data_IF_228203280238
#
_entry.id   IF_228203280238
#
_cell.length_a   1.000
_cell.length_b   1.000
_cell.length_c   1.000
_cell.angle_alpha   90.00
_cell.angle_beta   90.00
_cell.angle_gamma   90.00
#
_symmetry.space_group_name_H-M   'P 1'
#
loop_
_entity.id
_entity.type
_entity.pdbx_description
1 polymer ?
#
# COMPACT_ATOMS: atom_id res chain seq x y z
N UNK A 1 -4.15 -56.75 -7.48
CA UNK A 1 -3.45 -56.02 -6.49
C UNK A 1 -3.04 -54.39 -7.20
N UNK A 2 -2.77 -54.04 -8.47
CA UNK A 2 -2.58 -52.93 -9.04
C UNK A 2 -4.25 -52.20 -9.41
N UNK A 3 -5.33 -52.81 -9.43
CA UNK A 3 -6.92 -53.01 -9.56
C UNK A 3 -7.18 -52.23 -8.24
N UNK A 4 -7.00 -52.85 -7.37
CA UNK A 4 -7.61 -52.70 -5.65
C UNK A 4 -6.83 -51.47 -5.05
N UNK A 5 -5.54 -50.80 -5.60
CA UNK A 5 -4.63 -49.99 -5.18
C UNK A 5 -5.44 -48.66 -6.24
N UNK A 6 -5.73 -48.40 -7.07
CA UNK A 6 -6.50 -47.47 -8.19
C UNK A 6 -8.13 -47.22 -7.98
N UNK A 7 -8.87 -48.43 -7.61
CA UNK A 7 -9.96 -48.39 -6.93
C UNK A 7 -9.91 -47.71 -5.35
N UNK A 8 -8.70 -47.64 -4.35
CA UNK A 8 -8.66 -47.38 -3.74
C UNK A 8 -8.91 -45.87 -3.27
N UNK A 9 -7.63 -45.51 -3.84
CA UNK A 9 -7.29 -43.99 -4.51
C UNK A 9 -8.54 -43.37 -5.15
N UNK A 10 -9.27 -44.05 -6.04
CA UNK A 10 -10.14 -42.80 -6.58
C UNK A 10 -11.34 -42.86 -5.60
N UNK A 11 -11.68 -44.34 -4.62
CA UNK A 11 -12.25 -44.04 -3.62
C UNK A 11 -12.10 -42.54 -2.43
N UNK A 12 -10.69 -42.81 -2.32
CA UNK A 12 -9.94 -41.92 -1.45
C UNK A 12 -10.63 -40.60 -2.16
N UNK A 13 -10.10 -40.65 -3.42
CA UNK A 13 -10.46 -38.69 -3.52
C UNK A 13 -12.03 -38.59 -3.82
N UNK A 14 -12.96 -39.87 -4.15
CA UNK A 14 -14.53 -38.93 -3.97
C UNK A 14 -14.89 -38.68 -2.32
N UNK A 15 -13.93 -39.63 -1.27
CA UNK A 15 -15.01 -39.65 0.04
C UNK A 15 -13.86 -38.08 0.23
N UNK A 16 -13.14 -37.59 -0.09
CA UNK A 16 -12.41 -36.11 0.08
C UNK A 16 -13.33 -35.08 -0.50
N UNK A 17 -13.77 -35.48 -1.75
CA UNK A 17 -14.41 -34.46 -2.49
C UNK A 17 -15.98 -34.32 -1.52
N UNK A 18 -16.55 -35.04 -1.05
CA UNK A 18 -17.80 -35.33 -0.64
C UNK A 18 -17.57 -34.53 1.01
N UNK A 19 -16.13 -34.78 1.74
CA UNK A 19 -16.26 -34.44 2.96
C UNK A 19 -15.71 -32.92 2.88
N UNK A 20 -15.27 -32.39 1.80
CA UNK A 20 -14.73 -30.63 1.64
C UNK A 20 -16.00 -30.01 1.50
N UNK A 21 -16.33 -28.77 2.07
CA UNK A 21 -16.87 -27.79 1.86
C UNK A 21 -16.86 -26.93 1.19
N UNK A 22 -15.66 -26.51 1.12
CA UNK A 22 -14.69 -25.21 0.32
C UNK A 22 -14.84 -25.14 -1.17
N UNK A 23 -15.78 -24.48 -1.60
CA UNK A 23 -15.74 -24.98 -3.63
C UNK A 23 -14.30 -24.60 -4.48
N UNK A 24 -13.58 -24.18 -3.89
CA UNK A 24 -12.42 -23.50 -4.54
C UNK A 24 -11.12 -24.88 -4.31
N UNK A 25 -11.07 -25.61 -2.79
CA UNK A 25 -10.34 -26.85 -2.79
C UNK A 25 -11.58 -28.14 -3.11
N UNK A 26 -12.85 -27.90 -3.62
CA UNK A 26 -13.77 -29.40 -4.01
C UNK A 26 -12.43 -29.19 -5.67
N UNK A 27 -12.47 -27.84 -6.70
CA UNK A 27 -12.04 -27.59 -7.58
C UNK A 27 -10.59 -28.44 -7.32
N UNK A 28 -9.59 -28.24 -6.40
CA UNK A 28 -8.33 -28.81 -6.37
C UNK A 28 -8.52 -30.37 -6.19
N UNK A 29 -9.70 -31.16 -5.52
CA UNK A 29 -9.70 -32.51 -5.58
C UNK A 29 -10.10 -33.09 -7.09
N UNK A 30 -10.72 -32.22 -7.31
CA UNK A 30 -11.24 -32.51 -9.25
C UNK A 30 -10.14 -32.96 -10.26
N UNK A 31 -9.51 -31.52 -10.28
CA UNK A 31 -8.62 -31.27 -11.00
C UNK A 31 -6.77 -32.12 -10.66
N UNK A 32 -6.93 -32.67 -9.51
CA UNK A 32 -5.86 -33.98 -8.29
C UNK A 32 -6.70 -35.30 -9.51
N UNK A 33 -8.02 -35.34 -9.14
CA UNK A 33 -7.92 -36.73 -9.69
C UNK A 33 -8.35 -36.76 -11.19
N UNK A 34 -8.27 -35.76 -11.95
CA UNK A 34 -8.38 -36.15 -13.33
C UNK A 34 -7.10 -35.96 -13.76
N UNK A 35 -5.82 -36.10 -13.18
CA UNK A 35 -4.27 -36.52 -13.40
C UNK A 35 -3.79 -37.98 -14.27
N UNK A 36 -4.95 -38.65 -13.34
CA UNK A 36 -4.78 -40.34 -13.65
C UNK A 36 -6.25 -41.01 -13.85
N UNK A 37 -7.30 -39.82 -13.98
CA UNK A 37 -8.47 -40.46 -14.27
C UNK A 37 -8.87 -41.03 -15.07
N UNK A 38 -9.48 -42.60 -15.04
CA UNK A 38 -9.47 -43.33 -16.13
C UNK A 38 -11.30 -43.07 -17.11
N UNK A 39 -11.21 -42.66 -17.93
CA UNK A 39 -12.09 -41.63 -18.87
C UNK A 39 -13.31 -42.27 -18.45
N UNK A 40 -13.51 -43.41 -18.08
CA UNK A 40 -14.92 -44.21 -17.51
C UNK A 40 -15.13 -44.10 -16.67
N UNK A 41 -14.42 -44.04 -15.50
CA UNK A 41 -14.30 -43.92 -14.45
C UNK A 41 -16.19 -43.09 -13.49
N UNK A 42 -16.98 -43.97 -12.99
CA UNK A 42 -18.01 -43.15 -12.55
C UNK A 42 -17.89 -42.44 -11.17
N UNK A 43 -17.09 -42.57 -10.49
CA UNK A 43 -16.97 -41.79 -9.38
C UNK A 43 -16.39 -40.20 -9.92
N UNK A 44 -15.40 -40.42 -10.91
CA UNK A 44 -15.03 -39.11 -11.66
C UNK A 44 -16.43 -38.46 -12.42
N UNK A 45 -16.89 -38.96 -12.67
CA UNK A 45 -18.31 -38.47 -13.38
C UNK A 45 -19.29 -37.73 -12.76
N UNK A 46 -19.43 -38.13 -11.52
CA UNK A 46 -20.05 -38.13 -10.05
C UNK A 46 -20.07 -36.94 -9.91
N UNK A 47 -18.33 -36.84 -9.40
CA UNK A 47 -17.04 -35.26 -8.65
C UNK A 47 -17.81 -34.39 -9.99
N UNK A 48 -17.42 -34.58 -11.24
CA UNK A 48 -17.21 -33.60 -12.28
C UNK A 48 -18.93 -33.07 -12.84
N UNK A 49 -19.74 -34.08 -11.86
CA UNK A 49 -21.49 -33.35 -12.18
C UNK A 49 -21.65 -32.47 -11.79
N UNK A 50 -21.37 -32.44 -10.41
CA UNK A 50 -21.76 -31.11 -9.48
C UNK A 50 -21.02 -30.12 -10.38
N UNK A 51 -19.91 -30.03 -10.97
CA UNK A 51 -19.34 -28.18 -11.34
C UNK A 51 -20.31 -28.59 -12.71
N UNK A 52 -20.93 -29.00 -13.54
CA UNK A 52 -21.69 -29.41 -14.59
C UNK A 52 -23.31 -28.67 -13.80
N UNK A 53 -24.03 -29.17 -12.87
CA UNK A 53 -25.11 -29.13 -12.59
C UNK A 53 -24.85 -27.31 -11.77
N UNK A 54 -23.89 -27.32 -11.10
CA UNK A 54 -23.36 -25.58 -11.04
C UNK A 54 -23.83 -24.53 -11.49
N UNK A 55 -23.51 -25.17 -12.89
CA UNK A 55 -23.59 -24.01 -14.42
C UNK A 55 -25.06 -24.48 -14.57
N UNK A 56 -25.79 -24.93 -14.20
CA UNK A 56 -27.29 -25.29 -14.93
C UNK A 56 -27.91 -24.60 -13.98
N UNK A 57 -27.85 -24.46 -12.37
CA UNK A 57 -28.77 -23.98 -11.35
C UNK A 57 -28.14 -23.24 -10.69
N UNK A 58 -27.44 -21.83 -11.39
CA UNK A 58 -27.14 -20.50 -10.49
C UNK A 58 -28.11 -19.36 -10.29
N UNK A 59 -28.07 -18.67 -9.28
CA UNK A 59 -29.28 -17.48 -9.59
C UNK A 59 -28.33 -16.08 -9.23
N UNK A 60 -26.97 -16.30 -9.47
CA UNK A 60 -25.99 -15.33 -9.99
C UNK A 60 -24.93 -15.38 -10.49
N UNK A 61 -24.30 -14.45 -11.55
CA UNK A 61 -23.01 -14.77 -11.94
C UNK A 61 -21.67 -14.33 -10.98
N UNK A 62 -20.99 -15.36 -10.57
CA UNK A 62 -20.05 -14.83 -9.62
C UNK A 62 -18.43 -15.63 -9.56
N UNK A 63 -17.50 -15.51 -8.57
CA UNK A 63 -16.32 -15.87 -8.94
C UNK A 63 -16.31 -17.87 -9.34
N UNK A 64 -17.80 -18.28 -8.32
CA UNK A 64 -17.80 -19.77 -8.26
C UNK A 64 -18.45 -20.47 -9.96
N UNK A 65 -19.20 -19.39 -10.46
CA UNK A 65 -19.74 -19.57 -11.52
C UNK A 65 -18.86 -19.56 -12.67
N UNK A 66 -17.72 -18.63 -12.27
CA UNK A 66 -16.31 -18.56 -13.72
C UNK A 66 -15.97 -19.59 -13.37
N UNK A 67 -15.21 -20.09 -11.98
CA UNK A 67 -14.53 -21.37 -11.78
C UNK A 67 -14.85 -22.50 -12.52
N UNK A 68 -16.39 -22.89 -12.21
CA UNK A 68 -16.67 -23.76 -12.75
C UNK A 68 -16.88 -23.96 -14.16
N UNK A 69 -17.48 -22.87 -14.84
CA UNK A 69 -16.92 -22.76 -16.35
C UNK A 69 -15.86 -23.00 -16.88
N UNK A 70 -14.69 -22.76 -16.14
CA UNK A 70 -13.43 -22.99 -16.49
C UNK A 70 -12.74 -24.33 -16.35
N UNK A 71 -12.96 -24.76 -15.18
CA UNK A 71 -12.65 -26.39 -14.76
C UNK A 71 -13.68 -27.39 -15.17
N UNK A 72 -14.79 -27.05 -16.17
CA UNK A 72 -15.57 -27.70 -16.98
C UNK A 72 -14.87 -27.76 -18.58
N UNK A 73 -14.13 -26.41 -19.18
CA UNK A 73 -13.69 -26.15 -20.21
C UNK A 73 -12.40 -26.93 -20.19
N UNK A 74 -11.66 -26.85 -18.84
CA UNK A 74 -10.39 -27.62 -19.23
C UNK A 74 -10.31 -29.31 -18.83
N UNK A 75 -11.36 -29.68 -18.47
CA UNK A 75 -11.78 -31.33 -18.21
C UNK A 75 -12.10 -31.60 -19.25
N UNK A 76 -13.16 -30.76 -20.52
CA UNK A 76 -13.58 -31.41 -21.23
C UNK A 76 -12.39 -31.28 -22.57
N UNK A 77 -11.81 -30.52 -22.76
CA UNK A 77 -10.00 -30.27 -23.76
C UNK A 77 -9.42 -31.90 -23.10
N UNK A 78 -9.58 -32.01 -22.11
CA UNK A 78 -8.72 -33.26 -21.99
C UNK A 78 -9.37 -34.53 -22.09
N UNK A 79 -10.80 -34.31 -22.11
CA UNK A 79 -11.87 -35.65 -21.93
C UNK A 79 -13.08 -35.15 -22.81
N UNK A 80 -12.94 -35.07 -24.17
CA UNK A 80 -14.00 -34.54 -24.85
C UNK A 80 -15.36 -35.19 -25.11
N UNK A 81 -15.53 -36.77 -24.42
CA UNK A 81 -16.77 -37.38 -24.92
C UNK A 81 -17.46 -36.86 -23.30
N UNK A 82 -16.67 -36.25 -22.26
CA UNK A 82 -17.59 -35.75 -21.10
C UNK A 82 -18.29 -34.37 -21.66
N UNK A 83 -17.81 -33.71 -22.65
CA UNK A 83 -18.63 -32.52 -23.16
C UNK A 83 -19.97 -32.02 -22.47
N UNK A 84 -20.30 -31.14 -21.65
CA UNK A 84 -21.91 -31.38 -20.56
C UNK A 84 -22.28 -30.17 -21.90
N UNK A 85 -24.25 -30.52 -22.33
CA UNK A 85 -24.55 -29.89 -22.71
C UNK A 85 -25.14 -28.45 -21.76
N UNK A 86 -24.58 -27.19 -21.73
CA UNK A 86 -24.26 -26.19 -21.20
C UNK A 86 -24.80 -24.93 -22.23
N UNK A 87 -25.90 -24.42 -21.99
CA UNK A 87 -26.45 -23.26 -22.59
C UNK A 87 -25.99 -21.88 -22.47
N UNK A 88 -25.14 -21.62 -20.82
CA UNK A 88 -24.14 -20.51 -20.91
C UNK A 88 -22.99 -20.69 -21.48
N UNK A 89 -22.37 -19.19 -22.67
CA UNK A 89 -21.18 -19.16 -23.32
C UNK A 89 -20.40 -18.02 -22.23
N UNK A 90 -18.80 -18.05 -22.10
CA UNK A 90 -18.19 -17.59 -21.27
C UNK A 90 -18.71 -15.95 -21.79
N UNK A 91 -18.87 -15.27 -22.38
CA UNK A 91 -19.31 -14.11 -22.97
C UNK A 91 -20.66 -13.35 -22.09
N UNK A 92 -21.49 -14.56 -22.34
CA UNK A 92 -22.60 -14.33 -21.90
C UNK A 92 -22.37 -14.15 -19.61
N UNK A 93 -21.44 -15.43 -19.31
CA UNK A 93 -21.57 -15.39 -18.55
C UNK A 93 -20.48 -13.89 -17.66
N UNK A 94 -19.38 -13.51 -18.58
CA UNK A 94 -18.66 -12.44 -17.93
C UNK A 94 -19.04 -10.54 -18.34
N UNK A 95 -20.05 -10.74 -19.30
CA UNK A 95 -21.39 -9.80 -19.20
C UNK A 95 -21.93 -9.53 -18.02
N UNK A 96 -22.41 -10.38 -17.17
CA UNK A 96 -23.05 -10.53 -16.02
C UNK A 96 -21.90 -10.16 -14.75
N UNK A 97 -20.75 -10.28 -14.63
CA UNK A 97 -20.34 -10.05 -13.73
C UNK A 97 -19.91 -8.65 -13.64
N UNK A 98 -20.54 -7.88 -12.22
CA UNK A 98 -20.55 -6.56 -12.12
C UNK A 98 -19.11 -5.85 -12.19
N UNK A 99 -18.24 -6.58 -11.36
CA UNK A 99 -16.83 -6.07 -11.20
C UNK A 99 -15.60 -7.08 -11.65
N UNK A 100 -15.37 -7.48 -13.05
CA UNK A 100 -14.10 -8.76 -13.01
C UNK A 100 -13.05 -8.41 -12.45
N UNK A 101 -12.59 -7.49 -12.71
CA UNK A 101 -11.26 -7.12 -11.49
C UNK A 101 -11.82 -7.66 -9.89
N UNK A 102 -12.60 -7.29 -9.09
CA UNK A 102 -13.09 -8.59 -8.64
C UNK A 102 -12.97 -10.08 -8.50
N UNK A 103 -13.71 -10.35 -9.24
CA UNK A 103 -13.61 -11.54 -9.42
C UNK A 103 -12.63 -12.42 -9.92
N UNK A 104 -11.53 -11.91 -10.96
CA UNK A 104 -9.98 -11.99 -10.83
C UNK A 104 -9.55 -12.53 -9.52
N UNK A 105 -9.73 -11.49 -8.60
CA UNK A 105 -8.78 -11.36 -7.44
C UNK A 105 -9.89 -12.26 -6.07
N UNK A 106 -10.83 -12.78 -6.27
CA UNK A 106 -11.58 -13.86 -5.40
C UNK A 106 -11.33 -15.59 -5.89
N UNK A 107 -11.50 -15.47 -7.47
CA UNK A 107 -10.46 -16.70 -7.69
C UNK A 107 -9.10 -17.43 -7.15
N UNK A 108 -9.47 -17.72 -6.59
CA UNK A 108 -8.30 -18.79 -5.34
C UNK A 108 -7.48 -19.98 -6.64
N UNK A 109 -6.50 -19.67 -7.00
CA UNK A 109 -5.51 -20.92 -7.24
C UNK A 109 -4.87 -21.71 -6.13
N UNK A 110 -4.86 -23.37 -6.28
CA UNK A 110 -4.03 -24.06 -5.21
C UNK A 110 -2.89 -24.54 -6.25
N UNK A 111 -2.72 -25.62 -5.64
CA UNK A 111 -1.46 -26.04 -6.34
C UNK A 111 -1.67 -27.18 -7.22
N UNK A 112 -2.88 -27.23 -8.05
CA UNK A 112 -3.62 -28.48 -8.91
C UNK A 112 -4.53 -27.39 -9.74
N UNK A 113 -4.54 -25.97 -9.38
CA UNK A 113 -5.37 -25.31 -10.15
C UNK A 113 -4.69 -23.96 -10.92
N UNK A 114 -5.29 -23.63 -12.33
CA UNK A 114 -4.61 -22.30 -12.77
C UNK A 114 -6.12 -21.64 -13.42
N UNK A 115 -6.92 -21.50 -11.92
CA UNK A 115 -8.19 -20.06 -12.51
C UNK A 115 -8.06 -19.45 -13.13
N UNK A 116 -7.06 -18.16 -12.83
CA UNK A 116 -6.44 -16.93 -13.03
C UNK A 116 -6.03 -16.87 -14.49
N UNK A 117 -5.29 -18.22 -14.75
CA UNK A 117 -4.78 -17.91 -15.61
C UNK A 117 -5.69 -18.52 -16.93
N UNK A 118 -6.60 -19.38 -16.45
CA UNK A 118 -6.99 -19.97 -17.59
C UNK A 118 -8.52 -18.93 -17.71
N UNK A 119 -8.91 -17.87 -16.62
CA UNK A 119 -9.86 -16.65 -17.07
C UNK A 119 -9.23 -15.65 -17.71
N UNK A 120 -7.94 -15.30 -17.44
CA UNK A 120 -6.65 -14.62 -18.80
C UNK A 120 -7.18 -15.17 -19.80
N UNK A 121 -7.23 -16.52 -19.96
CA UNK A 121 -7.09 -17.27 -21.46
C UNK A 121 -8.05 -16.79 -22.18
N UNK A 122 -9.26 -17.64 -21.35
CA UNK A 122 -10.37 -17.21 -22.38
C UNK A 122 -11.09 -15.99 -22.59
N UNK A 123 -10.67 -15.13 -21.78
CA UNK A 123 -10.92 -13.76 -22.22
C UNK A 123 -10.64 -12.93 -23.32
N UNK A 124 -9.58 -13.55 -23.82
CA UNK A 124 -8.58 -13.37 -24.72
C UNK A 124 -8.70 -13.90 -26.18
N UNK A 125 -9.39 -15.55 -26.11
CA UNK A 125 -9.78 -16.32 -27.02
C UNK A 125 -11.19 -16.74 -27.08
N UNK A 126 -12.24 -15.82 -26.10
CA UNK A 126 -13.44 -16.11 -26.50
C UNK A 126 -14.62 -14.59 -26.48
N UNK A 127 -13.64 -13.56 -26.01
CA UNK A 127 -13.94 -12.40 -26.13
C UNK A 127 -13.66 -11.39 -27.44
N UNK A 128 -14.42 -10.65 -27.86
CA UNK A 128 -14.31 -9.91 -29.38
C UNK A 128 -13.76 -8.82 -28.68
N UNK A 129 -13.97 -8.15 -27.78
CA UNK A 129 -13.61 -6.75 -26.87
C UNK A 129 -12.41 -7.38 -25.44
N UNK A 130 -11.74 -8.46 -26.28
CA UNK A 130 -10.43 -8.66 -25.22
C UNK A 130 -9.15 -7.73 -24.71
N UNK A 131 -9.23 -6.90 -25.57
CA UNK A 131 -8.43 -5.86 -25.80
C UNK A 131 -8.71 -4.84 -24.92
N UNK A 132 -9.83 -4.13 -24.95
CA UNK A 132 -10.44 -3.39 -23.73
C UNK A 132 -10.51 -3.84 -22.21
N UNK A 133 -10.89 -5.36 -22.46
CA UNK A 133 -11.24 -6.32 -21.39
C UNK A 133 -9.33 -6.12 -20.47
N UNK A 134 -8.31 -6.71 -20.80
CA UNK A 134 -7.05 -6.50 -20.64
C UNK A 134 -7.06 -5.20 -20.18
N UNK A 135 -6.97 -4.06 -20.90
CA UNK A 135 -6.77 -2.66 -20.07
C UNK A 135 -7.19 -2.45 -19.03
N UNK A 136 -8.76 -2.64 -18.90
CA UNK A 136 -9.96 -2.71 -17.69
C UNK A 136 -9.06 -3.87 -16.66
N UNK A 137 -8.43 -4.84 -16.50
CA UNK A 137 -8.12 -5.84 -15.85
C UNK A 137 -6.62 -5.46 -15.17
N UNK A 138 -5.67 -4.77 -16.53
CA UNK A 138 -4.50 -4.65 -16.04
C UNK A 138 -4.29 -3.93 -14.40
N UNK A 139 -4.95 -2.93 -14.14
CA UNK A 139 -4.32 -2.30 -12.51
C UNK A 139 -4.49 -3.31 -11.89
N UNK A 140 -5.32 -4.35 -12.07
CA UNK A 140 -5.51 -5.55 -10.72
C UNK A 140 -4.45 -6.47 -10.93
N UNK A 141 -4.17 -7.04 -12.25
CA UNK A 141 -3.53 -8.07 -12.27
C UNK A 141 -2.05 -8.46 -13.18
N UNK A 142 -1.42 -7.04 -13.12
CA UNK A 142 -0.74 -6.60 -13.16
C UNK A 142 0.60 -7.59 -13.83
N UNK A 143 0.43 -8.44 -15.04
CA UNK A 143 0.75 -8.96 -15.68
C UNK A 143 1.38 -8.80 -17.28
N UNK A 144 2.79 -8.82 -17.18
CA UNK A 144 3.95 -8.47 -18.27
C UNK A 144 2.99 -9.29 -19.46
N UNK A 145 2.69 -10.79 -19.33
CA UNK A 145 1.91 -11.52 -20.76
C UNK A 145 0.59 -10.78 -21.39
N UNK A 146 -0.29 -9.56 -20.26
CA UNK A 146 -1.21 -9.27 -20.78
C UNK A 146 -0.47 -8.01 -21.84
N UNK A 147 0.24 -7.50 -21.09
CA UNK A 147 0.70 -6.34 -22.28
C UNK A 147 1.94 -6.86 -23.66
N UNK A 148 2.29 -7.75 -23.23
CA UNK A 148 2.81 -8.63 -24.32
C UNK A 148 1.51 -9.18 -25.76
N UNK A 149 0.72 -9.66 -25.25
CA UNK A 149 -0.29 -9.85 -25.87
C UNK A 149 -1.08 -8.76 -26.66
N UNK A 150 -1.43 -7.75 -26.12
CA UNK A 150 -1.93 -6.17 -26.76
C UNK A 150 -0.89 -6.08 -27.62
N UNK A 151 0.39 -5.64 -27.25
CA UNK A 151 1.51 -4.91 -28.18
C UNK A 151 1.52 -6.28 -29.41
N UNK A 152 1.94 -7.26 -29.29
CA UNK A 152 1.59 -8.59 -30.19
C UNK A 152 0.74 -8.64 -31.48
N UNK A 153 -0.86 -8.21 -30.96
CA UNK A 153 -1.54 -7.84 -31.46
C UNK A 153 -1.96 -6.62 -32.13
N UNK A 154 -1.30 -5.76 -32.44
CA UNK A 154 -0.99 -4.52 -32.82
C UNK A 154 -2.56 -3.18 -32.35
N UNK A 155 -2.27 -3.69 -30.65
CA UNK A 155 -3.18 -2.51 -29.98
C UNK A 155 -2.04 -1.66 -29.15
N UNK A 156 -1.05 -1.60 -29.71
CA UNK A 156 -0.32 -0.35 -29.30
C UNK A 156 -0.73 0.51 -28.54
N UNK A 157 -1.82 1.29 -29.23
CA UNK A 157 -2.83 2.89 -28.25
C UNK A 157 -3.26 2.46 -27.32
N UNK A 158 -3.52 1.19 -27.18
CA UNK A 158 -4.33 0.46 -25.93
C UNK A 158 -3.16 1.06 -24.79
N UNK A 159 -2.27 0.25 -24.97
CA UNK A 159 -1.10 0.13 -24.22
C UNK A 159 -0.36 1.28 -23.59
N UNK A 160 -0.73 2.23 -24.19
CA UNK A 160 -0.45 3.91 -24.38
C UNK A 160 -1.25 4.53 -23.20
N UNK A 161 -2.38 4.22 -23.82
CA UNK A 161 -3.30 5.04 -22.93
C UNK A 161 -3.53 4.53 -21.62
N UNK A 162 -3.77 3.39 -21.69
CA UNK A 162 -3.02 2.31 -20.24
C UNK A 162 -1.97 3.19 -19.30
N UNK A 163 -1.21 3.22 -19.93
CA UNK A 163 -0.10 3.85 -18.89
C UNK A 163 -0.31 5.19 -18.33
N UNK A 164 -0.60 5.81 -19.73
CA UNK A 164 -1.11 7.73 -19.25
C UNK A 164 -1.74 7.65 -18.09
N UNK A 165 -3.13 6.60 -18.35
CA UNK A 165 -4.39 6.38 -17.30
C UNK A 165 -3.75 5.89 -16.06
N UNK A 166 -2.82 5.31 -15.95
CA UNK A 166 -2.31 4.80 -14.89
C UNK A 166 -1.42 6.06 -13.68
N UNK A 167 -0.70 6.58 -14.65
CA UNK A 167 0.28 8.05 -14.38
C UNK A 167 -0.44 8.75 -13.69
N UNK A 168 -1.91 9.44 -14.25
CA UNK A 168 -3.20 10.29 -13.97
C UNK A 168 -3.18 9.81 -13.19
N UNK A 169 -4.10 8.64 -12.63
CA UNK A 169 -4.85 8.40 -11.60
C UNK A 169 -3.84 7.09 -10.66
N UNK A 170 -2.45 8.29 -10.25
CA UNK A 170 -1.78 7.23 -9.61
C UNK A 170 -2.40 6.79 -7.91
N UNK A 171 -3.26 7.67 -7.72
CA UNK A 171 -4.02 7.41 -6.47
C UNK A 171 -4.64 5.98 -6.08
N UNK A 172 -5.53 5.55 -7.05
CA UNK A 172 -5.91 4.36 -7.70
C UNK A 172 -4.93 3.29 -8.20
N UNK A 173 -4.65 3.70 -9.13
CA UNK A 173 -2.92 2.89 -10.05
C UNK A 173 -2.00 2.47 -9.59
N UNK A 174 -1.71 2.73 -7.80
CA UNK A 174 -0.49 2.72 -6.97
C UNK A 174 0.66 2.01 -7.77
N UNK A 175 -0.18 0.44 -7.73
CA UNK A 175 0.97 -1.12 -8.26
C UNK A 175 1.05 -1.15 -9.76
N UNK A 176 0.25 -0.28 -10.67
CA UNK A 176 0.27 -0.39 -12.08
C UNK A 176 1.97 0.66 -12.32
N UNK A 177 1.87 1.87 -11.33
CA UNK A 177 2.70 2.88 -11.99
C UNK A 177 4.03 2.05 -11.61
N UNK A 178 4.38 1.55 -10.51
CA UNK A 178 5.16 0.95 -10.02
C UNK A 178 5.80 0.07 -10.97
N UNK A 179 4.94 -1.26 -11.81
CA UNK A 179 5.17 -2.11 -12.63
C UNK A 179 5.36 -1.47 -13.75
N UNK A 180 4.84 -0.55 -13.96
CA UNK A 180 5.17 0.53 -15.58
C UNK A 180 6.73 1.01 -15.56
N UNK A 181 6.82 1.29 -14.39
CA UNK A 181 8.25 1.96 -13.83
C UNK A 181 9.47 0.68 -13.91
N UNK A 182 9.20 -0.14 -13.37
CA UNK A 182 9.98 -0.95 -12.76
C UNK A 182 10.27 -1.78 -14.33
N UNK A 183 9.10 -2.04 -15.38
CA UNK A 183 9.59 -3.03 -15.94
C UNK A 183 9.34 -2.88 -17.53
N UNK A 184 8.40 -1.69 -17.46
CA UNK A 184 8.23 -1.17 -18.85
C UNK A 184 8.80 0.48 -19.35
N UNK A 185 9.61 1.49 -18.17
CA UNK A 185 10.48 2.72 -18.61
C UNK A 185 11.52 2.98 -19.89
N UNK A 186 11.88 1.31 -19.98
CA UNK A 186 13.02 1.15 -21.42
C UNK A 186 12.51 0.55 -22.83
N UNK A 187 10.94 0.46 -22.73
CA UNK A 187 10.26 0.18 -23.97
C UNK A 187 10.08 1.22 -24.66
N UNK A 188 10.20 1.23 -26.10
CA UNK A 188 9.57 2.12 -26.62
C UNK A 188 8.88 2.35 -27.09
N UNK A 189 7.50 1.99 -26.96
CA UNK A 189 6.43 2.38 -26.60
C UNK A 189 5.62 2.99 -25.26
N UNK A 190 6.38 3.13 -24.82
CA UNK A 190 6.68 3.69 -23.20
C UNK A 190 7.17 5.03 -23.30
N UNK A 191 8.32 5.37 -24.03
CA UNK A 191 9.02 6.30 -24.47
C UNK A 191 8.17 6.89 -25.41
N UNK A 192 7.03 6.51 -26.30
CA UNK A 192 6.57 7.50 -27.43
C UNK A 192 4.93 7.88 -26.05
N UNK A 193 4.73 7.89 -24.84
CA UNK A 193 3.69 8.43 -24.40
C UNK A 193 3.86 9.64 -23.57
N UNK A 194 5.21 10.01 -23.73
CA UNK A 194 5.72 11.70 -23.43
C UNK A 194 5.49 11.56 -21.96
N UNK A 195 5.73 10.06 -21.32
CA UNK A 195 5.57 10.41 -20.08
C UNK A 195 7.08 10.28 -19.20
N UNK A 196 7.77 11.24 -18.91
CA UNK A 196 9.43 11.45 -18.93
C UNK A 196 9.70 11.02 -17.78
N UNK A 197 11.17 11.12 -17.53
CA UNK A 197 11.90 10.03 -16.02
C UNK A 197 11.21 10.89 -15.05
N UNK A 198 11.23 12.09 -14.74
CA UNK A 198 11.37 12.87 -13.95
C UNK A 198 9.64 12.74 -13.66
N UNK A 199 8.72 13.50 -14.35
CA UNK A 199 7.54 12.88 -14.53
C UNK A 199 6.91 11.48 -13.40
N UNK A 200 7.93 10.03 -13.82
CA UNK A 200 7.72 9.02 -13.32
C UNK A 200 7.99 8.83 -11.75
N UNK A 201 9.09 9.50 -11.62
CA UNK A 201 10.07 9.83 -10.33
C UNK A 201 8.93 10.34 -9.29
N UNK A 202 8.57 11.96 -9.41
CA UNK A 202 7.22 12.67 -8.72
C UNK A 202 6.47 11.71 -8.87
N UNK A 203 5.81 11.29 -9.53
CA UNK A 203 4.49 9.67 -9.15
C UNK A 203 4.79 9.51 -7.98
N UNK A 204 5.78 8.40 -8.32
CA UNK A 204 6.59 7.80 -7.13
C UNK A 204 6.50 8.07 -5.70
N UNK A 205 7.26 9.68 -5.76
CA UNK A 205 7.30 10.39 -4.57
C UNK A 205 6.03 10.71 -3.87
N UNK A 206 5.25 10.79 -4.82
CA UNK A 206 3.51 10.84 -4.20
C UNK A 206 2.86 9.94 -3.83
N UNK A 207 2.95 8.63 -4.54
CA UNK A 207 2.48 7.94 -3.82
C UNK A 207 3.08 6.86 -2.91
N UNK A 208 4.32 7.53 -2.63
CA UNK A 208 5.12 7.18 -1.43
C UNK A 208 4.79 7.75 -0.07
N UNK A 209 4.04 9.55 -0.04
CA UNK A 209 3.90 10.13 0.75
C UNK A 209 2.31 9.56 1.45
N UNK A 210 1.68 9.55 0.25
CA UNK A 210 0.62 9.06 0.12
C UNK A 210 0.08 7.60 1.01
N UNK A 211 0.94 6.69 0.93
CA UNK A 211 1.44 5.39 1.59
C UNK A 211 1.44 5.71 2.84
N UNK A 212 2.47 6.26 3.52
CA UNK A 212 2.78 6.73 4.52
C UNK A 212 1.65 7.58 5.27
N UNK A 213 0.77 8.29 4.44
CA UNK A 213 -0.16 9.39 5.43
C UNK A 213 -1.72 8.28 5.48
N UNK A 214 -1.55 7.16 4.58
CA UNK A 214 -2.77 5.84 4.91
C UNK A 214 -2.77 5.48 6.14
N UNK A 215 -0.65 4.97 5.94
CA UNK A 215 -0.55 3.65 7.25
C UNK A 215 -0.44 4.51 8.75
N UNK A 216 -0.86 5.82 8.92
CA UNK A 216 -0.86 6.67 10.03
C UNK A 216 -2.07 6.44 10.13
N UNK A 217 -3.24 6.49 9.41
CA UNK A 217 -4.78 6.78 9.56
C UNK A 217 -5.01 5.47 9.93
N UNK A 218 -4.01 4.30 9.57
CA UNK A 218 -5.02 3.16 9.81
C UNK A 218 -5.47 2.45 8.89
N UNK A 219 -5.39 2.91 7.16
CA UNK A 219 -6.00 2.25 6.24
C UNK A 219 -5.05 2.18 4.98
N UNK A 220 -6.02 0.46 5.26
CA UNK A 220 -5.20 -0.47 4.34
C UNK A 220 -3.54 -0.65 4.36
N UNK A 221 -3.57 -0.97 6.28
CA UNK A 221 -1.89 -0.54 6.19
C UNK A 221 -1.24 -1.21 5.77
N UNK A 222 -1.53 -2.80 5.13
CA UNK A 222 -0.60 -4.20 4.81
C UNK A 222 -0.58 -3.89 3.75
N UNK A 223 -1.44 -3.23 2.84
CA UNK A 223 -1.05 -3.17 1.47
C UNK A 223 -0.12 -2.29 1.18
N UNK A 224 -0.43 -0.72 1.84
CA UNK A 224 0.41 0.52 1.86
C UNK A 224 1.51 0.43 2.37
N UNK A 225 2.18 -0.57 3.33
CA UNK A 225 3.12 -1.20 3.63
C UNK A 225 4.16 -1.67 3.18
N UNK A 226 3.61 -2.63 1.79
CA UNK A 226 3.91 -3.45 0.76
C UNK A 226 4.51 -2.76 -0.33
N UNK A 227 3.25 -1.25 -0.79
CA UNK A 227 3.57 -0.77 -1.82
C UNK A 227 5.15 0.49 -1.19
N UNK A 228 4.69 1.25 0.00
CA UNK A 228 5.53 2.08 0.50
C UNK A 228 7.10 1.50 0.28
N UNK A 229 7.67 0.06 0.50
CA UNK A 229 8.44 -0.56 0.82
C UNK A 229 8.90 -0.73 -0.12
N UNK A 230 8.39 -1.01 -1.55
CA UNK A 230 8.45 -1.21 -2.78
C UNK A 230 9.03 -0.14 -3.66
N UNK A 231 8.34 1.29 -3.10
CA UNK A 231 8.72 2.21 -3.58
C UNK A 231 10.37 2.49 -3.43
N UNK A 232 10.35 2.63 -1.78
CA UNK A 232 11.66 2.82 -1.15
C UNK A 232 12.60 2.57 -2.11
N UNK A 233 12.55 0.98 -2.29
CA UNK A 233 13.35 0.19 -2.95
C UNK A 233 13.70 0.87 -4.40
N UNK A 234 13.16 1.07 -5.30
CA UNK A 234 13.09 1.58 -6.26
C UNK A 234 14.08 2.87 -6.35
N UNK A 235 13.38 4.18 -5.53
CA UNK A 235 13.87 5.29 -5.63
C UNK A 235 15.45 5.25 -4.86
N UNK A 236 15.39 4.79 -3.77
CA UNK A 236 16.28 4.82 -2.84
C UNK A 236 18.00 4.11 -2.73
N UNK A 237 17.26 2.58 -3.06
CA UNK A 237 18.32 1.73 -2.85
C UNK A 237 19.21 1.36 -3.60
N UNK A 238 19.30 1.71 -5.06
CA UNK A 238 20.36 1.51 -6.11
C UNK A 238 20.73 3.65 -6.07
N UNK A 239 20.27 4.19 -5.66
CA UNK A 239 20.30 5.83 -5.62
C UNK A 239 19.69 6.60 -6.85
N UNK A 240 18.61 6.16 -7.25
CA UNK A 240 17.81 5.92 -8.98
C UNK A 240 17.55 7.44 -8.81
N UNK A 241 16.90 8.02 -7.43
CA UNK A 241 16.45 9.44 -7.82
C UNK A 241 17.52 10.03 -7.32
N UNK A 242 18.79 9.97 -6.85
CA UNK A 242 19.72 10.89 -6.16
C UNK A 242 20.81 10.97 -7.77
N UNK A 243 20.94 10.03 -8.36
CA UNK A 243 21.44 9.79 -9.22
C UNK A 243 21.02 10.76 -10.99
N UNK A 244 19.73 10.51 -11.07
CA UNK A 244 18.67 10.91 -11.90
C UNK A 244 19.44 13.15 -11.61
N UNK A 245 18.88 13.40 -9.94
CA UNK A 245 19.06 14.60 -9.74
C UNK A 245 20.40 15.05 -9.61
N UNK A 246 21.55 14.78 -9.80
CA UNK A 246 23.01 14.67 -10.21
C UNK A 246 23.12 14.94 -11.05
N UNK A 247 22.82 14.33 -12.07
CA UNK A 247 22.74 14.04 -13.66
C UNK A 247 22.43 15.36 -14.09
N UNK A 248 21.31 15.88 -13.99
CA UNK A 248 20.31 17.18 -14.52
C UNK A 248 20.82 18.44 -13.79
N UNK A 249 20.16 19.81 -14.14
CA UNK A 249 20.81 21.12 -13.50
C UNK A 249 20.18 21.41 -12.08
N UNK A 250 20.90 22.52 -11.39
CA UNK A 250 20.14 22.63 -10.04
C UNK A 250 18.75 22.59 -9.95
N UNK A 251 17.98 23.30 -10.92
CA UNK A 251 16.52 23.74 -10.98
C UNK A 251 15.71 21.98 -10.58
N UNK A 252 16.18 21.33 -11.15
CA UNK A 252 15.91 19.79 -10.94
C UNK A 252 16.11 19.01 -9.55
N UNK A 253 17.04 19.79 -9.24
CA UNK A 253 17.47 18.95 -8.03
C UNK A 253 16.62 19.53 -6.89
N UNK A 254 16.30 20.79 -7.07
CA UNK A 254 15.51 21.91 -6.26
C UNK A 254 14.08 21.27 -6.05
N UNK A 255 13.57 20.77 -7.71
CA UNK A 255 12.08 20.37 -7.26
C UNK A 255 11.78 18.98 -6.86
N UNK A 256 13.06 18.56 -7.02
CA UNK A 256 12.78 16.55 -6.36
C UNK A 256 12.92 16.56 -5.21
N UNK A 257 14.29 16.95 -4.56
CA UNK A 257 14.55 17.36 -3.14
C UNK A 257 13.69 17.87 -2.25
N UNK A 258 13.13 18.74 -2.61
CA UNK A 258 11.79 19.59 -2.28
C UNK A 258 10.95 18.79 -1.92
N UNK A 259 10.60 17.91 -2.73
CA UNK A 259 9.41 16.67 -2.56
C UNK A 259 9.76 15.82 -1.71
N UNK A 260 10.69 15.40 -1.88
CA UNK A 260 11.61 14.19 -1.03
C UNK A 260 11.49 14.96 0.53
N UNK A 261 11.91 15.63 0.64
CA UNK A 261 12.00 16.66 2.34
C UNK A 261 10.59 17.03 2.58
N UNK A 262 9.17 16.97 1.79
CA UNK A 262 8.16 16.90 2.30
C UNK A 262 6.92 16.04 2.54
N UNK A 263 8.20 14.98 2.22
CA UNK A 263 7.48 13.28 3.03
C UNK A 263 7.58 13.12 4.03
N UNK A 264 6.77 13.48 4.95
CA UNK A 264 6.96 13.22 6.64
C UNK A 264 7.76 12.42 6.90
N UNK A 265 7.22 11.26 6.83
CA UNK A 265 7.51 10.34 7.62
C UNK A 265 8.85 9.47 7.13
N UNK A 266 9.31 9.61 5.82
CA UNK A 266 10.51 9.49 5.15
C UNK A 266 11.78 9.42 6.36
N UNK A 267 12.18 8.14 6.20
CA UNK A 267 13.87 8.27 7.34
C UNK A 267 14.63 9.70 7.28
N UNK A 268 14.80 9.98 8.23
CA UNK A 268 15.49 11.68 7.86
C UNK A 268 16.92 11.12 7.39
N UNK A 269 17.79 9.80 7.73
CA UNK A 269 18.90 8.95 7.63
C UNK A 269 18.80 9.29 6.03
N UNK A 270 17.73 8.97 5.08
CA UNK A 270 17.44 8.84 3.65
C UNK A 270 18.01 10.54 3.06
N UNK A 271 17.58 11.35 3.56
CA UNK A 271 16.73 12.80 3.38
C UNK A 271 18.55 13.36 3.26
N UNK A 272 19.20 13.61 4.65
CA UNK A 272 20.75 13.65 5.26
C UNK A 272 21.54 13.31 3.94
N UNK A 273 21.67 12.11 3.80
CA UNK A 273 22.33 11.47 2.64
C UNK A 273 22.28 12.12 1.59
N UNK A 274 20.92 12.18 1.06
CA UNK A 274 20.61 12.87 -0.15
C UNK A 274 21.44 14.55 -0.53
N UNK A 275 21.04 15.59 0.97
CA UNK A 275 21.59 16.44 0.72
C UNK A 275 23.36 16.52 0.59
N UNK A 276 23.61 15.96 1.40
CA UNK A 276 25.28 15.46 1.54
C UNK A 276 26.02 14.93 -0.19
N UNK A 277 25.08 14.37 -0.62
CA UNK A 277 25.54 14.00 -1.54
C UNK A 277 25.35 14.83 -2.52
N UNK A 278 24.36 16.49 -2.80
CA UNK A 278 23.79 17.30 -3.36
C UNK A 278 25.09 18.40 -3.48
N UNK A 279 25.67 18.35 -2.25
CA UNK A 279 26.51 19.43 -1.23
C UNK A 279 28.21 19.07 -2.06
N UNK A 280 28.40 17.32 -2.02
CA UNK A 280 29.06 16.87 -2.46
C UNK A 280 29.86 17.51 -4.14
N UNK A 281 28.73 17.17 -4.81
CA UNK A 281 28.53 17.41 -6.52
C UNK A 281 28.90 19.31 -6.56
N UNK A 282 27.68 19.65 -5.42
CA UNK A 282 27.67 21.34 -5.86
C UNK A 282 27.71 21.70 -4.30
N UNK A 283 28.72 22.25 -4.22
CA UNK A 283 29.12 22.76 -2.67
C UNK A 283 28.39 23.98 -2.39
N UNK A 284 28.22 25.21 -3.68
CA UNK A 284 27.37 26.33 -3.49
C UNK A 284 26.01 26.17 -3.53
N UNK A 285 25.21 24.40 -3.14
CA UNK A 285 23.67 24.75 -3.57
C UNK A 285 22.88 25.37 -2.38
N UNK A 286 22.27 25.92 -2.59
CA UNK A 286 21.44 26.59 -1.54
C UNK A 286 20.16 26.09 -1.56
N UNK A 287 20.23 25.31 -0.27
CA UNK A 287 18.67 24.93 -0.10
C UNK A 287 17.19 26.15 0.47
N UNK A 288 17.27 27.27 -0.22
CA UNK A 288 16.90 28.15 0.26
C UNK A 288 15.36 28.01 0.09
N UNK A 289 14.31 27.73 -0.85
CA UNK A 289 13.11 27.43 -0.67
C UNK A 289 12.73 26.45 -0.24
N UNK A 290 13.73 26.00 0.84
CA UNK A 290 13.31 24.85 2.47
C UNK A 290 13.39 25.61 3.46
N UNK A 291 14.85 26.44 3.32
CA UNK A 291 14.81 27.48 4.48
C UNK A 291 13.95 28.55 4.55
N UNK A 292 13.14 28.85 3.76
CA UNK A 292 12.10 29.52 3.87
C UNK A 292 10.87 28.51 3.94
N UNK A 293 10.36 27.68 3.37
CA UNK A 293 9.36 26.50 3.98
C UNK A 293 9.60 26.32 5.25
N UNK A 294 10.85 25.67 5.77
CA UNK A 294 11.09 25.63 7.10
C UNK A 294 10.50 27.38 8.06
N UNK A 295 10.93 28.04 7.87
CA UNK A 295 10.45 29.56 8.55
C UNK A 295 9.37 29.20 8.20
N UNK A 296 8.53 29.62 7.03
CA UNK A 296 6.71 29.39 6.91
C UNK A 296 6.41 28.52 7.46
N UNK A 297 6.69 26.61 6.95
CA UNK A 297 6.04 25.49 7.93
C UNK A 297 7.20 25.87 9.30
N UNK A 298 7.04 26.81 10.25
CA UNK A 298 6.86 27.02 10.88
C UNK A 298 6.86 25.55 12.01
N UNK A 299 8.10 25.03 12.40
CA UNK A 299 8.21 23.33 12.70
C UNK A 299 7.42 23.20 13.79
N UNK A 300 7.28 22.09 14.30
CA UNK A 300 6.23 22.04 14.96
C UNK A 300 6.17 22.71 16.52
N UNK A 301 4.95 23.38 17.00
CA UNK A 301 4.66 24.14 17.62
C UNK A 301 4.31 23.11 19.22
N UNK A 302 5.65 23.89 19.79
CA UNK A 302 5.61 22.72 21.16
C UNK A 302 5.61 23.64 22.45
N UNK A 303 5.54 22.97 23.73
CA UNK A 303 5.51 23.50 25.12
C UNK A 303 7.06 23.34 25.65
N UNK A 304 7.14 24.36 26.20
CA UNK A 304 8.90 24.51 27.18
C UNK A 304 9.04 23.12 27.55
N UNK A 305 8.28 22.45 28.36
CA UNK A 305 7.97 21.10 28.84
C UNK A 305 8.30 20.45 28.60
N UNK A 306 7.97 20.06 26.93
CA UNK A 306 8.04 18.89 26.18
C UNK A 306 9.11 19.08 25.10
N UNK A 307 9.79 20.18 25.06
CA UNK A 307 10.54 20.44 24.33
C UNK A 307 12.33 19.95 25.08
N UNK A 308 11.80 20.43 26.63
CA UNK A 308 13.25 19.89 27.45
C UNK A 308 13.22 18.45 28.14
N UNK A 309 11.89 17.71 27.79
CA UNK A 309 11.84 16.28 27.94
C UNK A 309 12.39 16.05 26.37
N UNK A 310 12.19 16.16 25.43
CA UNK A 310 12.97 15.51 24.41
C UNK A 310 14.56 15.80 24.62
N UNK A 311 14.88 17.05 24.92
CA UNK A 311 16.31 17.22 24.94
C UNK A 311 16.73 16.31 26.11
N UNK A 312 16.39 15.90 26.95
CA UNK A 312 17.39 15.01 27.77
C UNK A 312 16.82 13.80 27.23
N UNK A 313 15.62 13.02 26.41
CA UNK A 313 15.64 12.02 25.60
C UNK A 313 16.81 11.70 25.32
N UNK A 314 17.01 12.98 24.22
CA UNK A 314 18.39 12.68 23.21
C UNK A 314 19.67 12.76 23.61
N UNK A 315 20.15 13.50 25.32
CA UNK A 315 20.76 13.40 26.23
C UNK A 315 21.48 12.06 26.23
N UNK A 316 20.45 11.49 26.68
CA UNK A 316 20.07 9.94 27.19
C UNK A 316 20.63 9.39 26.22
N UNK A 317 20.03 9.05 25.30
CA UNK A 317 20.18 8.36 23.77
C UNK A 317 22.12 8.26 23.86
N UNK A 318 22.72 9.74 23.97
CA UNK A 318 23.81 10.23 22.77
C UNK A 318 24.87 9.59 24.46
N UNK A 319 24.53 10.14 25.38
CA UNK A 319 25.55 10.13 26.45
C UNK A 319 25.76 9.13 27.16
N UNK A 320 24.40 7.68 27.21
CA UNK A 320 24.09 6.79 27.86
C UNK A 320 24.13 5.64 26.87
N UNK A 321 22.84 5.15 26.11
CA UNK A 321 22.13 3.93 25.18
C UNK A 321 23.22 4.10 24.10
N UNK A 322 23.76 4.96 23.76
CA UNK A 322 25.27 4.68 22.47
C UNK A 322 26.34 4.37 23.22
N UNK A 323 27.23 5.12 23.98
CA UNK A 323 28.17 4.29 24.45
C UNK A 323 28.03 2.68 25.34
N UNK A 324 26.54 2.24 25.94
CA UNK A 324 26.44 1.15 26.19
C UNK A 324 26.33 0.12 25.13
N UNK A 325 26.08 0.61 23.75
CA UNK A 325 25.70 -0.17 22.03
C UNK A 325 27.34 -0.20 22.09
N UNK A 326 27.94 0.77 21.91
CA UNK A 326 29.68 0.17 21.56
C UNK A 326 30.22 -0.67 22.29
N UNK A 327 29.82 -1.10 23.73
CA UNK A 327 30.25 -1.82 24.74
C UNK A 327 29.76 -3.64 23.65
N UNK A 328 28.59 -3.05 24.04
CA UNK A 328 28.10 -4.50 23.25
C UNK A 328 28.70 -4.82 22.22
N UNK A 329 28.58 -4.26 21.06
CA UNK A 329 29.23 -4.51 19.81
C UNK A 329 30.60 -5.13 20.33
N UNK A 330 31.61 -4.50 21.26
CA UNK A 330 32.87 -4.70 21.58
C UNK A 330 33.20 -5.67 21.87
N UNK A 331 32.25 -6.09 22.93
CA UNK A 331 31.85 -7.56 23.54
C UNK A 331 31.10 -8.75 22.70
N UNK A 332 30.49 -8.11 21.88
CA UNK A 332 30.15 -9.44 20.67
C UNK A 332 31.14 -9.68 19.27
N UNK A 333 32.23 -8.64 19.31
CA UNK A 333 33.55 -8.95 18.44
C UNK A 333 34.35 -10.03 19.16
N UNK A 334 34.56 -9.87 20.50
CA UNK A 334 35.27 -10.18 21.20
C UNK A 334 35.21 -12.07 20.64
N UNK A 335 33.77 -12.26 20.79
CA UNK A 335 33.09 -13.86 20.80
C UNK A 335 33.12 -14.89 20.06
N UNK A 336 34.10 -14.22 18.59
CA UNK A 336 34.41 -15.17 17.24
C UNK A 336 33.51 -14.85 16.19
N UNK A 337 32.95 -15.51 15.51
CA UNK A 337 32.97 -15.83 13.99
C UNK A 337 31.54 -14.68 13.81
N UNK A 338 32.11 -13.49 13.33
CA UNK A 338 31.28 -12.29 12.55
C UNK A 338 30.13 -12.87 11.59
N UNK A 339 30.26 -13.51 11.32
CA UNK A 339 28.96 -14.15 10.07
C UNK A 339 27.30 -14.91 10.60
N UNK A 340 28.11 -15.38 11.67
CA UNK A 340 27.24 -16.42 12.55
C UNK A 340 26.71 -15.98 14.02
N UNK A 341 26.98 -14.55 14.07
CA UNK A 341 27.41 -13.75 15.48
C UNK A 341 25.86 -13.15 15.37
N UNK A 342 24.57 -13.84 16.58
CA UNK A 342 23.76 -13.55 16.69
C UNK A 342 23.80 -12.36 16.90
N UNK A 343 24.06 -12.05 18.37
CA UNK A 343 24.69 -11.06 19.11
C UNK A 343 24.96 -10.03 18.28
N UNK A 344 26.13 -10.22 17.93
CA UNK A 344 27.06 -8.85 17.01
C UNK A 344 25.48 -7.87 15.93
N UNK A 345 24.55 -8.74 15.50
CA UNK A 345 23.79 -8.92 14.18
C UNK A 345 22.84 -7.69 14.87
N UNK A 346 22.31 -7.96 16.07
CA UNK A 346 21.13 -7.47 16.96
C UNK A 346 22.06 -6.36 17.36
N UNK A 347 23.56 -6.09 18.12
CA UNK A 347 24.04 -4.86 18.50
C UNK A 347 23.82 -3.97 17.26
N UNK A 348 24.29 -4.57 16.21
CA UNK A 348 24.65 -3.46 14.84
C UNK A 348 23.25 -2.84 14.09
N UNK A 349 22.32 -3.35 14.34
CA UNK A 349 20.75 -3.24 13.87
C UNK A 349 20.34 -1.85 15.45
N UNK A 350 20.50 -2.47 16.77
CA UNK A 350 20.65 -1.36 17.43
C UNK A 350 21.36 -0.21 17.38
N UNK A 351 22.64 -0.15 17.30
CA UNK A 351 23.35 0.95 16.26
C UNK A 351 22.96 1.61 15.76
N UNK A 352 22.43 1.18 14.89
CA UNK A 352 21.08 1.55 13.45
C UNK A 352 20.27 2.38 14.18
N UNK A 353 19.51 1.89 15.30
CA UNK A 353 18.21 2.27 15.76
C UNK A 353 18.72 3.66 16.29
N UNK A 354 19.68 3.29 17.10
CA UNK A 354 19.74 4.37 18.06
C UNK A 354 20.41 5.72 17.58
N UNK A 355 21.30 5.63 16.25
CA UNK A 355 22.04 6.49 15.61
C UNK A 355 20.98 7.59 14.78
N UNK A 356 19.92 6.71 14.13
CA UNK A 356 18.33 7.06 13.74
C UNK A 356 17.88 7.83 14.47
N UNK A 357 17.85 7.54 15.59
CA UNK A 357 16.52 8.24 16.70
C UNK A 357 16.77 9.31 17.35
N UNK A 358 18.32 9.35 17.26
CA UNK A 358 18.96 10.42 17.88
C UNK A 358 19.42 11.80 16.62
N UNK A 359 19.43 11.16 15.86
CA UNK A 359 19.45 12.05 14.63
C UNK A 359 18.40 12.73 14.13
N UNK A 360 16.81 11.71 14.21
CA UNK A 360 15.39 12.60 13.92
C UNK A 360 15.13 13.26 14.96
N UNK A 361 15.14 12.81 16.59
CA UNK A 361 15.14 13.90 17.65
C UNK A 361 16.09 15.24 17.56
N UNK A 362 17.46 15.27 17.08
CA UNK A 362 17.91 16.43 17.15
C UNK A 362 17.44 17.57 15.73
N UNK A 363 16.88 16.73 14.65
CA UNK A 363 16.34 17.57 13.77
C UNK A 363 14.64 18.02 14.17
N UNK A 364 14.25 17.33 14.99
CA UNK A 364 13.39 17.67 15.20
C UNK A 364 13.18 19.21 16.72
N UNK A 365 13.86 18.89 17.30
CA UNK A 365 14.37 19.87 18.10
C UNK A 365 14.86 21.07 17.62
N UNK A 366 15.51 21.17 16.79
CA UNK A 366 16.53 22.15 16.23
C UNK A 366 15.11 22.83 15.18
N UNK A 367 13.99 22.40 14.65
CA UNK A 367 12.92 22.65 13.98
C UNK A 367 11.92 23.46 14.61
N UNK A 368 11.35 23.38 15.88
CA UNK A 368 10.58 23.37 17.07
C UNK A 368 9.93 24.57 17.24
N UNK A 369 9.20 25.11 17.37
CA UNK A 369 8.95 26.45 18.01
C UNK A 369 7.99 26.64 19.57
N UNK A 370 8.50 27.04 20.20
CA UNK A 370 8.21 27.43 21.95
C UNK A 370 7.21 28.21 21.72
N UNK A 371 6.25 27.27 22.10
CA UNK A 371 4.64 28.26 22.54
C UNK A 371 4.87 29.16 23.38
N UNK A 372 4.66 30.29 23.23
CA UNK A 372 4.54 31.16 23.82
C UNK A 372 3.03 31.16 25.07
N UNK A 373 2.60 31.06 25.74
CA UNK A 373 1.38 30.81 26.83
C UNK A 373 1.01 32.55 26.35
N UNK A 374 1.42 33.54 26.33
CA UNK A 374 1.14 34.99 26.22
C UNK A 374 0.32 35.27 25.14
N UNK A 375 0.10 34.68 24.28
CA UNK A 375 0.11 34.94 23.23
C UNK A 375 -1.04 34.59 22.78
N UNK A 376 -1.57 33.57 23.92
CA UNK A 376 -3.31 32.39 23.55
C UNK A 376 -4.68 33.66 23.38
N UNK A 377 -5.30 33.34 22.61
CA UNK A 377 -6.48 33.92 22.24
C UNK A 377 -7.82 33.02 21.95
N UNK A 378 -8.78 33.03 22.61
CA UNK A 378 -9.85 32.76 23.24
C UNK A 378 -10.72 32.96 21.76
N UNK A 379 -10.58 33.53 20.99
CA UNK A 379 -11.11 33.80 19.48
C UNK A 379 -11.40 32.78 18.85
N UNK A 380 -10.57 32.22 18.31
CA UNK A 380 -10.43 30.62 17.72
C UNK A 380 -10.11 29.79 18.20
N UNK A 381 -10.37 28.44 18.11
CA UNK A 381 -9.27 27.11 18.52
C UNK A 381 -8.22 27.00 17.59
N UNK A 382 -7.21 27.19 18.65
CA UNK A 382 -5.97 27.36 18.03
C UNK A 382 -4.95 26.15 19.54
N UNK A 383 -3.88 26.24 19.03
CA UNK A 383 -2.78 25.58 20.17
C UNK A 383 -2.50 26.46 21.46
N UNK A 384 -3.42 25.83 22.43
CA UNK A 384 -3.15 26.08 23.68
C UNK A 384 -4.61 26.67 24.07
N UNK A 385 -6.05 26.60 23.55
CA UNK A 385 -6.94 25.79 23.83
C UNK A 385 -7.61 24.93 24.28
N UNK A 386 -8.93 25.18 24.81
CA UNK A 386 -9.74 24.05 25.39
C UNK A 386 -11.33 24.41 24.92
N UNK A 387 -11.53 23.12 24.22
CA UNK A 387 -12.75 23.54 23.07
C UNK A 387 -13.80 22.45 23.59
N UNK A 388 -15.38 23.20 24.24
CA UNK A 388 -16.07 22.57 24.58
C UNK A 388 -17.14 22.35 22.84
N UNK A 389 -17.45 20.96 23.08
CA UNK A 389 -18.07 20.37 21.47
C UNK A 389 -19.29 20.05 21.91
N UNK A 390 -20.38 20.24 21.41
CA UNK A 390 -22.08 19.57 21.41
C UNK A 390 -21.99 18.93 20.05
N UNK A 391 -22.14 17.25 20.73
CA UNK A 391 -22.22 16.52 19.63
C UNK A 391 -23.30 16.42 19.11
N UNK A 392 -23.66 16.87 17.68
CA UNK A 392 -25.58 16.86 17.55
C UNK A 392 -25.77 15.43 17.54
N UNK A 393 -25.41 14.29 17.09
CA UNK A 393 -26.06 12.77 17.29
C UNK A 393 -26.44 12.37 18.62
N UNK A 394 -24.78 12.59 19.36
CA UNK A 394 -25.32 12.17 20.82
C UNK A 394 -26.41 12.94 21.80
N UNK A 395 -26.11 14.03 21.77
CA UNK A 395 -26.40 15.55 22.28
C UNK A 395 -25.52 15.47 23.32
N UNK A 396 -24.53 14.97 23.83
CA UNK A 396 -23.43 14.74 24.73
C UNK A 396 -22.27 16.08 24.63
N UNK A 397 -22.06 16.76 25.15
CA UNK A 397 -20.68 17.54 25.25
C UNK A 397 -19.51 16.91 25.61
N UNK A 398 -18.60 17.35 24.43
CA UNK A 398 -17.11 16.58 24.55
C UNK A 398 -16.22 17.57 24.71
N UNK A 399 -15.32 17.72 25.62
CA UNK A 399 -13.99 18.60 26.04
C UNK A 399 -12.94 18.25 25.31
N UNK A 400 -12.14 18.95 24.10
CA UNK A 400 -11.10 18.81 23.92
C UNK A 400 -9.92 19.92 23.84
N UNK A 401 -8.71 19.37 24.12
CA UNK A 401 -7.29 20.52 24.57
C UNK A 401 -6.68 20.34 23.22
N UNK A 402 -6.32 21.17 22.25
CA UNK A 402 -5.35 21.26 21.19
C UNK A 402 -4.29 21.81 21.41
N UNK A 403 -3.11 21.10 21.48
CA UNK A 403 -1.96 20.94 21.65
C UNK A 403 -1.37 20.17 20.58
N UNK A 404 0.02 20.30 20.55
CA UNK A 404 1.07 19.24 19.47
C UNK A 404 1.01 17.95 19.13
N UNK A 405 1.73 17.57 18.46
CA UNK A 405 2.13 16.11 18.26
C UNK A 405 3.13 15.67 19.68
N UNK A 406 3.65 16.21 19.96
CA UNK A 406 4.74 15.64 21.41
C UNK A 406 3.25 15.55 22.78
N UNK A 407 2.46 16.61 22.71
CA UNK A 407 1.66 16.28 23.54
C UNK A 407 0.39 15.96 23.53
N UNK A 408 0.10 14.72 22.55
CA UNK A 408 -0.71 14.21 22.17
C UNK A 408 -1.03 12.78 22.92
N UNK A 409 -2.26 13.20 24.02
CA UNK A 409 -2.49 12.37 24.64
C UNK A 409 -4.34 11.90 24.23
N UNK A 410 -4.68 11.07 23.56
CA UNK A 410 -6.08 10.50 23.38
C UNK A 410 -6.74 10.56 24.36
N UNK A 411 -6.28 9.54 25.62
CA UNK A 411 -7.08 9.31 26.91
C UNK A 411 -7.58 10.32 27.97
N UNK A 412 -6.75 11.65 27.76
CA UNK A 412 -6.79 12.87 28.42
C UNK A 412 -7.23 14.04 27.51
N UNK A 413 -7.69 13.63 26.52
CA UNK A 413 -8.60 14.32 25.91
C UNK A 413 -7.71 15.60 24.99
N UNK A 414 -6.27 15.48 25.00
CA UNK A 414 -5.39 16.25 23.96
C UNK A 414 -5.18 15.74 22.74
N UNK A 415 -5.40 16.66 22.01
CA UNK A 415 -5.60 16.40 20.49
C UNK A 415 -4.29 17.21 19.83
N UNK A 416 -3.67 16.66 18.96
CA UNK A 416 -2.44 16.78 18.22
C UNK A 416 -3.33 18.45 16.83
N UNK A 417 -3.24 19.44 16.84
CA UNK A 417 -3.32 20.37 15.82
C UNK A 417 -2.94 19.54 14.49
N UNK A 418 -2.56 19.10 14.20
CA UNK A 418 -1.62 18.32 12.90
C UNK A 418 -2.58 17.18 13.17
N UNK A 419 -3.37 16.24 14.03
CA UNK A 419 -4.22 15.19 13.52
C UNK A 419 -5.76 15.53 12.71
N UNK A 420 -6.32 14.88 12.06
CA UNK A 420 -6.94 14.97 11.36
C UNK A 420 -8.45 15.46 12.19
N UNK A 421 -8.51 14.96 12.98
CA UNK A 421 -9.93 15.51 14.38
C UNK A 421 -8.82 17.11 14.58
N UNK A 422 -8.46 17.17 15.19
CA UNK A 422 -7.39 18.39 15.66
C UNK A 422 -7.45 19.58 14.42
N UNK A 423 -6.80 19.63 13.38
CA UNK A 423 -7.35 20.23 11.96
C UNK A 423 -8.89 20.66 11.71
N UNK A 424 -9.40 20.23 11.92
CA UNK A 424 -10.84 19.85 11.74
C UNK A 424 -11.68 20.93 12.53
N UNK A 425 -10.80 21.29 13.98
CA UNK A 425 -11.23 21.63 15.09
C UNK A 425 -10.65 23.38 14.83
N UNK A 426 -9.32 23.37 14.03
CA UNK A 426 -8.15 24.48 14.32
C UNK A 426 -9.41 25.75 13.68
N UNK A 427 -9.24 27.09 14.11
CA UNK A 427 -9.60 27.95 13.69
C UNK A 427 -11.22 28.43 13.66
N UNK A 428 -11.82 27.50 14.04
CA UNK A 428 -13.40 27.53 14.57
C UNK A 428 -13.51 28.47 15.72
N UNK A 429 -14.65 29.11 15.57
CA UNK A 429 -15.06 29.98 16.58
C UNK A 429 -16.00 29.56 16.97
N UNK A 430 -16.69 29.97 18.65
CA UNK A 430 -17.72 29.66 19.67
C UNK A 430 -19.24 30.12 18.27
N UNK A 431 -19.81 29.00 18.37
CA UNK A 431 -20.89 29.43 17.78
C UNK A 431 -20.88 28.35 16.45
N UNK A 432 -19.84 28.26 15.79
CA UNK A 432 -19.90 27.28 14.23
C UNK A 432 -20.12 26.38 14.89
N UNK A 433 -20.81 25.58 13.57
CA UNK A 433 -21.06 24.19 13.07
C UNK A 433 -20.31 23.44 12.46
N UNK A 434 -19.59 22.50 12.69
CA UNK A 434 -18.66 21.33 12.07
C UNK A 434 -19.13 20.36 11.62
N UNK A 435 -19.18 20.13 9.82
CA UNK A 435 -19.14 18.84 10.06
C UNK A 435 -18.13 18.56 9.21
N UNK A 436 -17.56 16.97 9.40
CA UNK A 436 -16.39 16.85 8.50
C UNK A 436 -16.38 15.16 8.79
N UNK A 437 -15.76 14.66 8.10
CA UNK A 437 -15.54 13.16 8.09
C UNK A 437 -14.10 12.70 8.21
N UNK A 438 -13.58 11.57 8.89
CA UNK A 438 -12.74 11.12 9.03
C UNK A 438 -12.69 9.23 9.41
N UNK A 439 -11.95 8.84 8.30
CA UNK A 439 -12.27 7.39 8.39
C UNK A 439 -13.59 6.48 7.78
N UNK A 440 -14.12 6.94 7.21
CA UNK A 440 -15.21 6.94 6.98
C UNK A 440 -16.81 7.10 8.11
N UNK A 441 -16.05 7.96 9.23
CA UNK A 441 -17.10 8.30 10.13
C UNK A 441 -17.26 9.67 9.91
N UNK A 442 -18.60 9.96 10.14
CA UNK A 442 -19.39 11.40 10.26
C UNK A 442 -19.04 11.72 11.44
N UNK A 443 -18.66 13.03 11.78
CA UNK A 443 -18.80 13.85 13.12
C UNK A 443 -19.64 15.14 12.54
N UNK A 444 -20.43 15.43 13.60
CA UNK A 444 -21.37 16.97 13.68
C UNK A 444 -21.26 17.46 15.02
N UNK A 445 -20.28 18.72 14.86
CA UNK A 445 -20.46 19.51 16.49
C UNK A 445 -20.56 20.90 16.28
N UNK A 446 -21.19 21.56 17.19
CA UNK A 446 -21.66 22.90 17.67
C UNK A 446 -20.27 23.38 18.45
N UNK A 447 -19.59 24.18 18.28
CA UNK A 447 -18.43 24.94 19.49
C UNK A 447 -19.70 25.85 19.89
N UNK A 448 -19.27 25.24 21.26
CA UNK A 448 -19.42 25.66 22.69
C UNK A 448 -19.15 26.94 23.08
N UNK A 449 -17.81 26.85 23.59
CA UNK A 449 -17.07 27.57 24.64
C UNK A 449 -15.15 26.88 24.33
N UNK A 450 -14.67 28.24 24.14
CA UNK A 450 -12.75 27.97 23.40
C UNK A 450 -12.51 28.68 25.05
N UNK A 451 -11.57 28.15 25.94
CA UNK A 451 -11.05 28.14 26.72
C UNK A 451 -9.24 27.84 26.57
N UNK A 452 -8.56 29.13 27.45
CA UNK A 452 -7.09 29.11 27.66
C UNK A 452 -6.69 27.77 28.35
N UNK A 453 -5.57 27.23 27.67
CA UNK A 453 -4.95 26.19 28.67
C UNK A 453 -4.07 27.25 29.92
N UNK A 454 -4.03 26.56 30.97
CA UNK A 454 -2.81 27.17 31.97
C UNK A 454 -1.72 26.07 31.87
N UNK A 455 -0.49 26.90 31.53
CA UNK A 455 0.37 25.68 31.72
C UNK A 455 1.80 26.20 32.93
#
# INVERSE_FOLDING_TARGET
TVRDRAISQEEKLSNEFKAQKQFFMRIDILMRFAEDADPESELFADIFSYFTGYLRAFSSVNEQTIAAFLVIKRIVTRFPHMNPNISHTFEQLYKELENPNATYLALKDTKNTYLRKDFLSCIRTLLADWPQQYVRLFPTVLQEDMLTALLNNGHVDLVKQLAVNSFENYRDYREAVIFLFRDCQNEDWFKETGIGFEKQLITLIHILDLTFREIVNHRDTTENRKINRHIQQLLFKENTLLNYMLENDEDTITRLYTLVNDVRDLDPAIKMNMRNRILEKHPGFKFYGMEEKTVVTRGLIVTAKMLEQKKQQLEHIVSVEIPENSKEIGEALAQGDLRENAEYKAAKERQQQLNTTASRLQDEIDRVQVFDPSTITTARVSFGTTVLLLNKESGKEEEYTILGPWESDPDNKIISYMSPFGNALVNAKEGDELNFEINEQNYAYVVKRITAVRF
#
